data_IF_837210913182
#
_entry.id   IF_837210913182
#
_cell.length_a   1.000
_cell.length_b   1.000
_cell.length_c   1.000
_cell.angle_alpha   90.00
_cell.angle_beta   90.00
_cell.angle_gamma   90.00
#
_symmetry.space_group_name_H-M   'P 1'
#
loop_
_entity.id
_entity.type
_entity.pdbx_description
1 polymer ?
#
# COMPACT_ATOMS: atom_id res chain seq x y z
N UNK A 1 18.67 -16.82 -9.52
CA UNK A 1 18.29 -14.78 -9.82
C UNK A 1 17.52 -14.67 -8.09
N UNK A 2 17.93 -13.41 -8.28
CA UNK A 2 17.19 -12.76 -6.66
C UNK A 2 15.78 -11.85 -7.37
N UNK A 3 14.58 -12.41 -6.48
CA UNK A 3 13.87 -11.76 -7.18
C UNK A 3 13.28 -10.61 -5.79
N UNK A 4 12.60 -9.40 -6.14
CA UNK A 4 12.03 -8.85 -5.17
C UNK A 4 10.44 -8.38 -5.36
N UNK A 5 9.45 -8.27 -5.16
CA UNK A 5 7.72 -8.52 -5.16
C UNK A 5 7.13 -7.99 -4.20
N UNK A 6 6.89 -6.20 -4.30
CA UNK A 6 5.79 -5.77 -3.60
C UNK A 6 4.59 -6.47 -3.94
N UNK A 7 3.80 -6.61 -2.92
CA UNK A 7 2.85 -7.20 -2.60
C UNK A 7 1.99 -5.35 -2.12
N UNK A 8 1.04 -4.93 -2.49
CA UNK A 8 0.12 -3.51 -2.20
C UNK A 8 -0.84 -3.38 -3.11
N UNK A 9 -1.80 -3.53 -2.70
CA UNK A 9 -3.19 -2.94 -3.58
C UNK A 9 -2.98 -1.69 -4.57
N UNK A 10 -3.47 -2.07 -5.65
CA UNK A 10 -3.39 -0.88 -6.56
C UNK A 10 -4.08 0.89 -5.79
N UNK A 11 -4.75 0.39 -5.18
CA UNK A 11 -5.80 2.03 -4.35
C UNK A 11 -5.40 2.02 -3.00
N UNK A 12 -4.62 2.59 -2.39
CA UNK A 12 -4.59 3.20 -1.29
C UNK A 12 -5.30 4.47 -0.69
N UNK A 13 -6.24 3.72 0.45
CA UNK A 13 -7.01 4.53 0.87
C UNK A 13 -6.47 5.40 2.07
N UNK A 14 -7.20 6.52 2.19
CA UNK A 14 -7.06 7.40 3.71
C UNK A 14 -8.35 6.84 4.89
N UNK A 15 -8.16 6.64 6.00
CA UNK A 15 -6.66 7.53 6.61
C UNK A 15 -6.02 6.67 6.83
N UNK A 16 -4.78 6.56 6.86
CA UNK A 16 -3.73 6.03 7.24
C UNK A 16 -2.86 6.11 8.62
N UNK A 17 -3.15 5.22 9.35
CA UNK A 17 -2.14 5.49 10.47
C UNK A 17 -0.54 4.90 10.59
N UNK A 18 -0.11 5.56 11.01
CA UNK A 18 1.86 5.37 11.46
C UNK A 18 1.71 4.05 11.66
N UNK A 19 2.69 3.40 11.36
CA UNK A 19 2.80 1.50 11.63
C UNK A 19 1.70 0.88 11.25
N UNK A 20 0.61 1.05 9.86
CA UNK A 20 -0.63 0.54 9.95
C UNK A 20 0.14 -0.36 8.57
N UNK A 21 0.16 -1.84 8.76
CA UNK A 21 0.37 -2.54 7.96
C UNK A 21 -0.53 -2.39 6.05
N UNK A 22 0.37 -2.20 5.32
CA UNK A 22 -0.49 -1.75 3.96
C UNK A 22 0.09 -2.90 2.82
N UNK A 23 1.05 -3.40 3.23
CA UNK A 23 0.87 -4.85 2.22
C UNK A 23 2.24 -5.77 2.38
N UNK A 24 2.78 -6.30 1.79
CA UNK A 24 4.21 -7.16 2.53
C UNK A 24 5.26 -6.69 1.24
N UNK A 25 6.46 -6.98 1.22
CA UNK A 25 7.58 -7.37 0.13
C UNK A 25 8.05 -8.74 0.74
N UNK A 26 7.89 -9.77 -0.80
CA UNK A 26 8.70 -10.84 -0.84
C UNK A 26 9.63 -10.90 -1.73
N UNK A 27 10.55 -11.23 -0.84
CA UNK A 27 12.35 -11.56 -1.66
C UNK A 27 12.60 -12.91 -1.89
N UNK A 28 12.68 -13.86 -2.79
CA UNK A 28 12.73 -14.50 -3.21
C UNK A 28 13.85 -15.10 -4.06
N UNK A 29 14.75 -16.21 -3.58
CA UNK A 29 16.11 -16.49 -4.79
C UNK A 29 15.42 -17.65 -5.23
N UNK A 30 16.06 -17.92 -6.73
CA UNK A 30 15.64 -19.08 -7.42
C UNK A 30 14.21 -19.19 -7.54
N UNK A 31 13.31 -18.60 -7.53
CA UNK A 31 11.96 -19.18 -6.83
C UNK A 31 11.37 -19.48 -5.72
N UNK A 32 12.31 -19.28 -4.52
CA UNK A 32 12.05 -20.08 -3.47
C UNK A 32 12.23 -18.38 -2.54
N UNK A 33 10.54 -18.55 -1.49
CA UNK A 33 10.85 -17.64 -0.83
C UNK A 33 11.91 -17.11 0.14
N UNK A 34 12.62 -16.40 0.47
CA UNK A 34 13.60 -16.47 1.42
C UNK A 34 13.19 -15.39 2.58
N UNK A 35 12.12 -14.53 2.48
CA UNK A 35 11.88 -13.52 3.16
C UNK A 35 10.33 -12.95 2.91
N UNK A 36 9.58 -12.85 3.72
CA UNK A 36 8.94 -11.79 3.69
C UNK A 36 8.27 -10.91 4.57
N UNK A 37 8.13 -9.44 4.46
CA UNK A 37 8.28 -8.88 5.82
C UNK A 37 7.37 -7.57 5.36
N UNK A 38 6.09 -7.09 6.23
CA UNK A 38 5.18 -6.37 5.90
C UNK A 38 5.90 -4.72 5.92
N UNK A 39 4.94 -3.89 4.74
CA UNK A 39 4.72 -2.78 4.35
C UNK A 39 4.21 -1.80 5.09
N UNK A 40 4.77 -0.86 6.12
CA UNK A 40 3.86 0.01 6.84
C UNK A 40 4.18 1.82 6.56
N UNK A 41 2.83 2.29 7.07
CA UNK A 41 2.61 3.38 6.74
C UNK A 41 3.64 4.28 7.79
N UNK A 42 4.58 4.76 6.76
CA UNK A 42 5.38 5.33 7.79
C UNK A 42 5.20 6.75 8.45
N UNK A 43 4.33 7.60 7.71
CA UNK A 43 3.48 8.90 8.19
C UNK A 43 1.77 8.46 8.50
N UNK A 44 1.50 9.19 9.60
CA UNK A 44 -0.59 9.58 9.11
C UNK A 44 -0.48 10.74 8.49
N UNK A 45 -1.75 9.68 7.27
CA UNK A 45 -2.08 10.37 6.57
C UNK A 45 -4.10 10.37 7.03
N UNK A 46 -4.48 11.78 7.31
CA UNK A 46 -5.70 11.78 7.83
C UNK A 46 -6.62 11.65 6.84
N UNK A 47 -7.68 10.88 7.06
CA UNK A 47 -9.10 11.38 6.16
C UNK A 47 -9.24 13.23 5.77
N UNK A 48 -9.15 13.09 4.36
CA UNK A 48 -9.26 14.25 3.89
C UNK A 48 -11.17 14.75 3.88
N UNK A 49 -11.26 15.55 3.91
CA UNK A 49 -12.88 16.56 3.96
C UNK A 49 -13.85 16.19 3.42
N UNK A 50 -14.83 16.37 3.17
CA UNK A 50 -15.88 15.13 2.60
C UNK A 50 -15.85 16.21 0.96
N UNK A 51 -14.89 17.27 0.54
CA UNK A 51 -14.86 17.84 -0.75
C UNK A 51 -13.69 16.85 -1.18
N UNK A 52 -12.53 17.14 -0.44
CA UNK A 52 -11.42 15.41 -0.90
C UNK A 52 -11.90 14.53 -1.32
N UNK A 53 -13.03 13.63 -0.35
CA UNK A 53 -13.42 11.96 -0.42
C UNK A 53 -14.27 12.30 -1.20
N UNK A 54 -14.92 12.86 -2.10
CA UNK A 54 -15.66 13.01 -3.50
C UNK A 54 -14.99 13.40 -4.47
N UNK A 55 -13.83 14.27 -4.40
CA UNK A 55 -12.73 14.40 -5.43
C UNK A 55 -12.39 12.73 -6.00
N UNK A 56 -11.99 12.09 -4.38
CA UNK A 56 -10.95 10.83 -4.74
C UNK A 56 -11.85 9.87 -5.23
N UNK A 57 -12.82 9.87 -4.76
CA UNK A 57 -13.96 8.69 -5.44
C UNK A 57 -14.37 8.84 -6.93
N UNK A 58 -14.71 10.32 -7.74
CA UNK A 58 -14.39 10.42 -8.77
C UNK A 58 -13.23 10.33 -9.48
N UNK A 59 -11.81 10.45 -8.71
CA UNK A 59 -10.74 10.36 -9.89
C UNK A 59 -10.72 8.54 -9.46
N UNK A 60 -10.79 7.78 -8.57
CA UNK A 60 -11.12 6.68 -8.60
C UNK A 60 -11.85 5.58 -9.42
N UNK A 61 -13.01 6.22 -10.27
CA UNK A 61 -14.16 6.17 -11.29
C UNK A 61 -12.99 5.99 -12.65
N UNK A 62 -12.65 7.30 -12.85
CA UNK A 62 -11.29 7.55 -14.29
C UNK A 62 -9.95 6.76 -13.86
N UNK A 63 -9.90 5.88 -13.30
CA UNK A 63 -8.30 4.71 -12.82
C UNK A 63 -8.80 3.48 -13.70
#
# INVERSE_FOLDING_TARGET
>A
ELNVAANLPDVLLAPAAQGQTMGSVKVSLQGQLIAERPLIALQSVAEGGLVSRTVDAIKLMFQ
#
